data_IF_613214660294
#
_entry.id   IF_613214660294
#
_cell.length_a   1.000
_cell.length_b   1.000
_cell.length_c   1.000
_cell.angle_alpha   90.00
_cell.angle_beta   90.00
_cell.angle_gamma   90.00
#
_symmetry.space_group_name_H-M   'P 1'
#
loop_
_entity.id
_entity.type
_entity.pdbx_description
1 polymer ?
#
# COMPACT_ATOMS: atom_id res chain seq x y z
N UNK A 1 26.22 21.04 -29.16
CA UNK A 1 25.44 20.48 -27.95
C UNK A 1 23.86 20.68 -28.92
N UNK A 2 23.27 19.35 -29.29
CA UNK A 2 22.06 19.61 -29.75
C UNK A 2 20.60 19.02 -28.90
N UNK A 3 19.77 19.87 -28.72
CA UNK A 3 18.27 19.58 -28.27
C UNK A 3 18.33 18.92 -27.19
N UNK A 4 17.88 19.66 -26.25
CA UNK A 4 17.07 19.07 -25.13
C UNK A 4 15.74 19.06 -25.08
N UNK A 5 15.57 17.65 -25.62
CA UNK A 5 14.22 16.90 -25.49
C UNK A 5 13.02 17.78 -24.57
N UNK A 6 12.16 18.46 -24.54
CA UNK A 6 11.20 19.11 -23.54
C UNK A 6 10.43 17.46 -22.99
N UNK A 7 11.38 17.39 -21.95
CA UNK A 7 10.44 16.29 -20.92
C UNK A 7 9.08 17.60 -20.42
N UNK A 8 8.12 16.55 -20.56
CA UNK A 8 6.55 17.26 -20.54
C UNK A 8 6.42 17.72 -19.27
N UNK A 9 6.24 19.07 -18.94
CA UNK A 9 5.58 19.52 -18.31
C UNK A 9 4.36 19.18 -17.87
N UNK A 10 4.24 18.55 -16.24
CA UNK A 10 2.66 18.23 -15.68
C UNK A 10 2.41 19.89 -15.62
N UNK A 11 0.69 19.70 -16.32
CA UNK A 11 -0.20 20.58 -16.02
C UNK A 11 -1.09 20.18 -14.58
N UNK A 12 -0.29 20.83 -13.34
CA UNK A 12 -1.54 20.99 -12.18
C UNK A 12 -2.51 21.46 -12.85
N UNK A 13 -4.04 20.40 -12.58
CA UNK A 13 -5.34 21.33 -12.64
C UNK A 13 -5.37 21.26 -10.64
N UNK A 14 -5.69 22.10 -10.42
CA UNK A 14 -6.04 22.72 -8.47
C UNK A 14 -7.62 22.58 -8.82
N UNK A 15 -8.44 21.71 -8.43
CA UNK A 15 -9.72 21.73 -7.58
C UNK A 15 -9.80 22.60 -7.42
N UNK A 16 -10.82 23.44 -6.72
CA UNK A 16 -11.41 24.33 -5.80
C UNK A 16 -11.66 23.30 -4.47
N UNK A 17 -10.93 23.76 -3.69
CA UNK A 17 -11.34 22.68 -2.41
C UNK A 17 -13.05 21.94 -2.27
N UNK A 18 -12.74 21.48 -1.45
CA UNK A 18 -14.06 20.59 -1.40
C UNK A 18 -14.39 21.43 -0.38
N UNK A 19 -15.91 22.09 -0.39
CA UNK A 19 -16.07 23.06 0.74
C UNK A 19 -17.31 21.61 1.71
N UNK A 20 -15.87 21.70 2.62
CA UNK A 20 -16.33 20.44 3.97
C UNK A 20 -16.80 20.96 4.48
N UNK A 21 -18.54 20.66 4.66
CA UNK A 21 -19.62 21.28 5.62
C UNK A 21 -19.69 20.76 6.76
N UNK A 22 -18.64 21.00 8.19
CA UNK A 22 -18.62 20.75 9.84
C UNK A 22 -18.04 21.90 10.50
N UNK A 23 -18.41 21.61 11.66
CA UNK A 23 -17.64 22.68 12.71
C UNK A 23 -15.93 22.76 12.33
N UNK A 24 -15.10 23.85 12.27
CA UNK A 24 -13.96 23.59 12.24
C UNK A 24 -13.02 23.37 13.27
N UNK A 25 -12.54 22.02 13.76
CA UNK A 25 -11.82 21.60 14.90
C UNK A 25 -10.74 22.63 14.92
N UNK A 26 -10.98 23.80 15.98
CA UNK A 26 -9.47 24.36 16.00
C UNK A 26 -8.63 23.93 16.84
N UNK A 27 -7.25 24.34 17.35
CA UNK A 27 -7.01 24.40 19.04
C UNK A 27 -7.17 24.51 19.84
N UNK A 28 -8.46 25.00 20.21
CA UNK A 28 -9.08 25.29 21.69
C UNK A 28 -10.50 24.42 21.42
N UNK A 29 -10.79 23.65 20.47
CA UNK A 29 -11.74 22.06 20.67
C UNK A 29 -11.59 20.99 21.40
N UNK A 30 -12.10 21.17 22.49
CA UNK A 30 -12.17 19.59 23.45
C UNK A 30 -12.67 18.63 23.28
N UNK A 31 -12.12 17.80 22.28
CA UNK A 31 -12.55 16.18 22.13
C UNK A 31 -12.20 15.70 23.31
N UNK A 32 -13.36 14.88 24.07
CA UNK A 32 -13.35 13.91 24.77
C UNK A 32 -12.73 12.52 23.97
N UNK A 33 -12.40 12.27 22.87
CA UNK A 33 -11.89 10.93 21.67
C UNK A 33 -11.90 11.61 20.35
N UNK A 34 -10.77 11.22 19.34
CA UNK A 34 -10.72 11.95 18.12
C UNK A 34 -9.95 10.16 17.73
N UNK A 35 -11.36 10.01 17.04
CA UNK A 35 -11.10 8.74 16.08
C UNK A 35 -10.59 8.91 14.66
N UNK A 36 -9.69 9.05 13.70
CA UNK A 36 -9.44 8.71 12.61
C UNK A 36 -9.73 7.69 12.18
N UNK A 37 -9.99 7.14 10.58
CA UNK A 37 -10.07 6.24 10.08
C UNK A 37 -9.20 6.13 8.99
N UNK A 38 -8.53 5.93 9.34
CA UNK A 38 -7.26 5.48 8.56
C UNK A 38 -7.49 4.66 7.66
N UNK A 39 -7.21 4.60 6.53
CA UNK A 39 -7.22 3.11 5.74
C UNK A 39 -6.38 1.96 6.28
N UNK A 40 -7.71 1.08 6.88
CA UNK A 40 -7.10 0.07 7.41
C UNK A 40 -7.77 -1.54 6.52
N UNK A 41 -7.87 -0.86 5.57
CA UNK A 41 -8.46 -1.65 3.93
C UNK A 41 -8.25 -0.40 3.20
N UNK A 42 -8.88 -1.52 1.89
CA UNK A 42 -8.80 -1.10 1.08
C UNK A 42 -10.36 -1.17 0.81
N UNK A 43 -10.64 -0.53 -0.48
CA UNK A 43 -12.12 -0.71 -1.34
C UNK A 43 -12.19 -0.71 -2.67
N UNK A 44 -12.81 -1.24 -3.47
CA UNK A 44 -13.21 -1.52 -4.76
C UNK A 44 -14.18 -0.50 -5.15
N UNK A 45 -14.04 0.52 -5.95
CA UNK A 45 -15.31 1.14 -6.37
C UNK A 45 -15.51 1.09 -7.89
N UNK A 46 -16.77 1.22 -7.92
CA UNK A 46 -17.43 1.08 -9.27
C UNK A 46 -17.59 2.43 -9.52
N UNK A 47 -16.79 3.45 -11.11
CA UNK A 47 -17.01 4.57 -11.69
C UNK A 47 -18.30 4.60 -12.35
N UNK A 48 -19.30 5.41 -11.88
CA UNK A 48 -20.20 5.38 -12.67
C UNK A 48 -20.12 6.60 -14.37
N UNK A 49 -19.84 6.29 -15.01
CA UNK A 49 -19.72 6.79 -16.80
C UNK A 49 -20.15 8.65 -16.39
N UNK A 50 -20.73 8.88 -16.18
CA UNK A 50 -21.48 10.50 -16.13
C UNK A 50 -20.55 11.43 -15.72
N UNK A 51 -20.15 11.91 -16.89
CA UNK A 51 -19.32 13.50 -16.47
C UNK A 51 -19.70 14.18 -15.24
N UNK A 52 -19.35 14.38 -14.39
CA UNK A 52 -19.79 15.49 -13.26
C UNK A 52 -20.63 15.07 -12.35
N UNK A 53 -20.77 13.50 -12.37
CA UNK A 53 -21.42 12.85 -11.32
C UNK A 53 -20.58 11.87 -10.63
N UNK A 54 -20.31 12.04 -9.39
CA UNK A 54 -19.12 11.60 -8.33
C UNK A 54 -20.06 10.25 -8.20
N UNK A 55 -21.24 9.72 -8.36
CA UNK A 55 -21.78 8.21 -7.03
C UNK A 55 -20.94 7.22 -8.08
N UNK A 56 -19.85 6.80 -6.72
CA UNK A 56 -19.12 5.42 -6.93
C UNK A 56 -19.69 4.47 -5.97
N UNK A 57 -20.54 3.38 -6.54
CA UNK A 57 -21.39 1.94 -6.35
C UNK A 57 -19.27 1.24 -5.32
N UNK A 58 -19.86 1.01 -4.34
CA UNK A 58 -18.66 0.26 -3.36
C UNK A 58 -19.38 -1.09 -4.36
N UNK A 59 -17.73 -2.00 -4.95
CA UNK A 59 -17.95 -3.06 -5.07
C UNK A 59 -17.41 -4.52 -4.07
N UNK A 60 -16.88 -4.15 -3.17
CA UNK A 60 -15.77 -4.39 -2.67
C UNK A 60 -15.27 -3.95 -1.47
N UNK A 61 -15.46 -4.13 0.08
CA UNK A 61 -14.61 -3.46 0.99
C UNK A 61 -13.76 -4.63 1.84
N UNK A 62 -12.36 -4.38 1.83
CA UNK A 62 -11.84 -5.68 2.58
C UNK A 62 -12.22 -5.86 4.23
N UNK A 63 -12.94 -4.41 4.75
CA UNK A 63 -12.96 -4.64 6.09
C UNK A 63 -11.86 -4.96 7.26
N UNK A 64 -11.38 -6.11 8.21
CA UNK A 64 -10.85 -6.50 8.73
C UNK A 64 -9.80 -6.98 8.33
N UNK A 65 -9.64 -7.36 7.30
CA UNK A 65 -8.82 -8.22 6.23
C UNK A 65 -7.35 -8.10 6.78
N UNK A 66 -6.39 -6.72 6.54
CA UNK A 66 -5.54 -6.56 6.70
C UNK A 66 -4.56 -6.90 8.02
N UNK A 67 -5.47 -6.38 8.89
CA UNK A 67 -5.18 -6.66 10.47
C UNK A 67 -5.49 -8.15 10.65
N UNK A 68 -6.25 -8.78 9.75
CA UNK A 68 -6.43 -10.25 10.69
C UNK A 68 -5.18 -11.06 9.63
N UNK A 69 -4.79 -10.60 8.61
CA UNK A 69 -4.06 -11.04 7.93
C UNK A 69 -1.99 -10.43 8.51
N UNK A 70 -1.84 -9.77 9.22
CA UNK A 70 -1.10 -9.15 9.80
C UNK A 70 -1.00 -9.73 11.14
N UNK A 71 -1.92 -9.93 12.00
CA UNK A 71 -1.35 -10.76 12.93
C UNK A 71 -1.50 -11.92 12.88
N UNK A 72 -1.89 -12.91 11.89
CA UNK A 72 -1.42 -14.30 11.41
C UNK A 72 -0.08 -14.50 10.77
N UNK A 73 0.75 -13.16 10.09
CA UNK A 73 1.79 -13.21 9.66
C UNK A 73 2.86 -12.85 10.58
N UNK A 74 2.63 -11.71 11.33
CA UNK A 74 3.67 -11.56 12.06
C UNK A 74 2.94 -11.64 13.71
N UNK A 75 2.55 -12.24 14.06
CA UNK A 75 1.98 -12.17 15.63
C UNK A 75 2.71 -11.10 16.86
N UNK A 76 4.28 -11.34 16.78
CA UNK A 76 5.39 -11.18 17.50
C UNK A 76 5.03 -9.59 17.71
N UNK A 77 4.66 -9.29 16.06
CA UNK A 77 5.26 -7.60 15.49
C UNK A 77 3.71 -6.98 14.89
N UNK A 78 2.85 -7.63 15.26
CA UNK A 78 1.19 -7.10 14.69
C UNK A 78 1.10 -5.69 15.88
N UNK A 79 1.09 -4.50 14.49
CA UNK A 79 0.79 -3.36 14.58
C UNK A 79 2.21 -2.71 15.37
N UNK A 80 3.42 -3.57 15.42
CA UNK A 80 4.53 -2.66 15.51
C UNK A 80 4.88 -1.17 14.15
N UNK A 81 5.51 -0.98 15.29
CA UNK A 81 6.07 0.77 14.13
C UNK A 81 7.36 0.43 14.61
N UNK A 82 8.68 1.46 13.16
CA UNK A 82 10.13 1.42 13.72
C UNK A 82 9.96 3.00 14.14
N UNK A 83 10.82 3.16 15.12
CA UNK A 83 10.99 4.29 16.22
C UNK A 83 11.63 4.90 15.18
N UNK A 84 11.54 6.61 14.98
CA UNK A 84 12.82 7.08 13.99
C UNK A 84 13.81 7.61 14.83
N UNK A 85 13.27 8.29 16.06
CA UNK A 85 14.64 8.97 17.05
C UNK A 85 15.74 7.35 16.95
N UNK A 86 15.53 6.13 17.36
CA UNK A 86 16.08 5.27 17.85
C UNK A 86 16.54 4.37 17.19
N UNK A 87 16.06 4.44 15.89
CA UNK A 87 15.77 3.48 14.67
C UNK A 87 15.53 2.19 14.88
N UNK A 88 14.75 1.65 16.30
CA UNK A 88 14.71 0.57 16.57
C UNK A 88 13.05 -0.05 15.95
N UNK A 89 12.52 -1.16 15.94
CA UNK A 89 10.97 -1.58 15.96
C UNK A 89 10.50 -1.67 17.48
N UNK A 90 9.32 -0.76 17.20
CA UNK A 90 8.68 -0.41 18.50
C UNK A 90 8.15 -1.72 19.26
N UNK A 91 7.65 -1.75 20.71
CA UNK A 91 6.60 -2.99 21.13
C UNK A 91 5.66 -3.15 20.22
N UNK A 92 4.91 -4.80 20.45
CA UNK A 92 3.67 -5.15 19.60
C UNK A 92 2.15 -4.18 20.32
N UNK A 93 1.45 -3.72 19.36
CA UNK A 93 -0.04 -3.28 19.11
C UNK A 93 0.40 -1.92 19.55
N UNK A 94 1.78 -0.89 19.51
CA UNK A 94 2.02 0.36 19.31
C UNK A 94 1.11 1.17 18.85
N UNK A 95 0.20 0.96 17.53
CA UNK A 95 -0.43 1.61 16.79
C UNK A 95 -1.27 0.79 16.55
N UNK A 96 -2.28 -0.35 16.80
CA UNK A 96 -3.62 -0.23 17.06
C UNK A 96 -4.42 0.77 17.39
N UNK A 97 -4.21 1.20 18.11
CA UNK A 97 -5.35 2.37 19.01
C UNK A 97 -4.91 3.51 17.79
N UNK A 98 -3.93 3.70 16.67
CA UNK A 98 -3.76 4.46 15.86
C UNK A 98 -4.34 3.69 15.13
N UNK A 99 -3.53 3.93 13.38
CA UNK A 99 -4.05 3.29 12.03
C UNK A 99 -3.57 1.78 11.71
N UNK A 100 -3.18 1.00 12.55
CA UNK A 100 -2.84 -0.15 12.75
C UNK A 100 -1.74 -0.46 11.23
N UNK A 101 -1.70 -1.59 10.52
CA UNK A 101 -0.85 -1.69 9.34
C UNK A 101 -0.72 -0.38 8.34
N UNK A 102 -1.54 0.49 8.42
CA UNK A 102 -1.96 1.66 7.23
C UNK A 102 -1.03 1.62 5.79
N UNK A 103 -2.24 0.62 5.50
CA UNK A 103 -2.55 0.48 3.78
C UNK A 103 -2.06 2.61 2.76
N UNK A 104 -0.70 2.98 2.35
CA UNK A 104 -0.48 4.38 1.56
C UNK A 104 -0.15 4.21 0.02
N UNK A 105 0.55 2.65 -0.34
CA UNK A 105 0.60 2.74 -1.60
C UNK A 105 -0.12 1.49 -2.45
N UNK A 106 -0.76 1.65 -3.66
CA UNK A 106 -1.19 0.65 -4.39
C UNK A 106 -0.90 0.83 -5.78
N UNK A 107 -0.65 -0.17 -6.20
CA UNK A 107 -0.32 -0.49 -7.89
C UNK A 107 -1.08 -1.73 -8.12
N UNK A 108 -1.82 -1.33 -9.53
CA UNK A 108 -2.17 -2.51 -10.06
C UNK A 108 -1.73 -2.61 -11.93
N UNK A 109 -1.61 -3.81 -12.14
CA UNK A 109 -0.81 -3.97 -13.22
C UNK A 109 -1.33 -5.37 -13.42
N UNK A 110 -1.00 -6.07 -14.90
CA UNK A 110 -1.35 -7.82 -15.80
C UNK A 110 0.09 -8.11 -15.63
N UNK A 111 -0.20 -9.11 -14.97
CA UNK A 111 0.99 -10.31 -15.35
C UNK A 111 0.19 -12.06 -15.54
N UNK A 112 0.57 -12.59 -16.38
CA UNK A 112 0.31 -14.07 -16.48
C UNK A 112 -1.11 -13.92 -16.39
N UNK A 113 -1.76 -13.43 -17.71
CA UNK A 113 -3.41 -13.19 -18.14
C UNK A 113 -4.46 -12.81 -16.56
N UNK A 114 -3.45 -11.96 -15.55
CA UNK A 114 -4.50 -11.79 -14.79
C UNK A 114 -4.43 -10.30 -14.01
N UNK A 115 -4.89 -9.91 -13.62
CA UNK A 115 -4.99 -8.56 -12.95
C UNK A 115 -4.69 -8.79 -11.29
N UNK A 116 -3.80 -7.73 -11.23
CA UNK A 116 -2.54 -7.94 -10.00
C UNK A 116 -3.00 -6.68 -9.13
N UNK A 117 -3.23 -6.67 -7.84
CA UNK A 117 -3.39 -5.61 -7.23
C UNK A 117 -1.64 -5.53 -5.37
N UNK A 118 -1.23 -4.84 -6.04
CA UNK A 118 0.12 -4.63 -4.70
C UNK A 118 -0.19 -2.91 -3.81
N UNK A 119 -0.77 -3.87 -2.39
CA UNK A 119 -0.77 -2.90 -1.37
C UNK A 119 0.74 -2.80 -0.35
N UNK A 120 0.93 -1.57 -0.52
CA UNK A 120 2.04 -1.63 0.42
C UNK A 120 1.14 -0.99 1.87
N UNK A 121 1.58 -1.26 2.86
CA UNK A 121 1.46 -1.18 4.38
C UNK A 121 2.74 -0.54 5.11
N UNK A 122 2.14 0.87 5.28
CA UNK A 122 3.41 1.82 5.44
C UNK A 122 4.14 1.07 7.32
N UNK A 123 3.19 1.43 7.75
CA UNK A 123 3.85 1.08 9.44
C UNK A 123 3.99 -0.71 9.50
N UNK A 124 3.71 -1.55 9.06
CA UNK A 124 3.37 -3.05 9.33
C UNK A 124 5.42 -3.41 8.47
N UNK A 125 5.53 -2.39 7.61
CA UNK A 125 6.66 -2.52 6.73
C UNK A 125 6.81 -4.00 5.66
N UNK A 126 4.79 -3.84 5.35
CA UNK A 126 4.90 -5.24 4.58
C UNK A 126 4.39 -4.75 2.99
N UNK A 127 4.55 -5.39 2.08
CA UNK A 127 3.30 -5.22 0.92
C UNK A 127 2.46 -6.76 0.94
N UNK A 128 1.35 -6.55 0.48
CA UNK A 128 0.12 -7.62 0.06
C UNK A 128 0.05 -7.38 -1.43
N UNK A 129 0.13 -8.98 -1.68
CA UNK A 129 -0.43 -8.89 -3.12
C UNK A 129 -2.04 -10.02 -3.28
N UNK A 130 -2.52 -9.13 -4.43
CA UNK A 130 -3.54 -9.57 -4.29
C UNK A 130 -4.30 -9.97 -5.92
N UNK A 131 -4.62 -11.28 -6.32
CA UNK A 131 -5.68 -11.14 -7.44
C UNK A 131 -6.88 -10.40 -7.64
N UNK A 132 -6.94 -9.78 -8.27
CA UNK A 132 -7.98 -9.01 -8.51
C UNK A 132 -8.74 -8.88 -10.05
N UNK A 133 -8.26 -9.84 -10.63
CA UNK A 133 -9.41 -9.98 -11.58
C UNK A 133 -11.01 -10.59 -11.78
N UNK A 134 -11.30 -10.47 -10.64
CA UNK A 134 -12.57 -10.61 -10.41
C UNK A 134 -12.84 -9.35 -9.13
N UNK A 135 -12.83 -8.02 -9.51
CA UNK A 135 -13.17 -6.65 -8.72
C UNK A 135 -14.15 -6.57 -7.40
N UNK A 136 -15.04 -8.02 -7.91
CA UNK A 136 -16.00 -7.95 -6.55
C UNK A 136 -15.66 -8.95 -5.74
N UNK A 137 -14.30 -9.93 -5.83
CA UNK A 137 -14.11 -11.07 -5.13
C UNK A 137 -12.44 -11.13 -4.94
N UNK A 138 -11.78 -9.73 -4.76
CA UNK A 138 -10.32 -9.55 -4.67
C UNK A 138 -9.98 -10.75 -4.03
N UNK A 139 -8.76 -11.91 -4.19
CA UNK A 139 -8.02 -12.79 -3.64
C UNK A 139 -6.74 -12.87 -3.12
N UNK A 140 -6.48 -12.41 -1.73
CA UNK A 140 -4.88 -12.72 -1.46
C UNK A 140 -4.36 -13.70 -1.69
N UNK A 141 -2.98 -13.46 -2.28
CA UNK A 141 -1.94 -14.30 -2.61
C UNK A 141 -1.13 -14.63 -1.70
N UNK A 142 -0.08 -13.47 -1.13
CA UNK A 142 0.98 -13.39 -0.84
C UNK A 142 1.47 -12.01 0.13
N UNK A 143 1.80 -11.82 1.36
CA UNK A 143 2.05 -11.05 2.15
C UNK A 143 3.46 -11.04 2.19
N UNK A 144 4.59 -10.26 1.91
CA UNK A 144 6.23 -10.06 1.97
C UNK A 144 6.33 -8.50 2.96
N UNK A 145 7.35 -9.01 3.90
CA UNK A 145 8.00 -7.79 4.85
C UNK A 145 9.30 -8.04 4.72
N UNK A 146 10.52 -7.54 4.25
CA UNK A 146 11.84 -7.72 4.72
C UNK A 146 12.58 -6.74 5.43
N UNK A 147 11.62 -6.49 5.93
CA UNK A 147 12.37 -5.65 7.31
C UNK A 147 13.10 -6.97 8.57
N UNK A 148 14.40 -6.28 9.07
CA UNK A 148 14.59 -7.04 10.14
C UNK A 148 14.87 -6.61 10.92
N UNK A 149 14.03 -6.98 12.64
CA UNK A 149 13.27 -6.84 13.60
C UNK A 149 14.52 -6.61 14.35
N UNK A 150 15.76 -7.30 14.22
CA UNK A 150 17.11 -7.38 15.11
C UNK A 150 17.95 -6.51 14.77
N UNK A 151 17.62 -5.49 13.14
CA UNK A 151 18.54 -4.66 12.78
C UNK A 151 18.21 -2.84 13.48
N UNK A 152 18.38 -1.80 12.83
CA UNK A 152 18.59 -0.34 13.10
C UNK A 152 18.42 0.46 12.04
N UNK A 153 17.39 0.90 10.89
CA UNK A 153 16.91 2.22 10.17
C UNK A 153 17.82 3.28 10.18
N UNK A 154 18.49 3.63 11.00
CA UNK A 154 19.70 5.04 11.72
C UNK A 154 21.26 4.06 11.19
N UNK A 155 21.55 2.49 10.90
CA UNK A 155 22.06 1.88 11.39
C UNK A 155 22.18 1.09 9.39
N UNK A 156 21.36 1.35 9.00
CA UNK A 156 20.92 0.88 7.67
C UNK A 156 20.86 -0.32 7.12
N UNK A 157 20.46 -1.15 8.80
CA UNK A 157 20.98 -2.60 8.66
C UNK A 157 19.20 -3.54 9.04
N UNK A 158 18.23 -2.85 8.89
CA UNK A 158 16.59 -3.28 9.24
C UNK A 158 16.26 -3.81 8.07
N UNK A 159 16.93 -3.90 6.86
CA UNK A 159 16.27 -3.86 5.71
C UNK A 159 15.07 -3.42 5.06
N UNK A 160 13.78 -3.01 4.38
CA UNK A 160 12.96 -2.16 4.44
C UNK A 160 11.96 -1.69 4.91
N UNK A 161 11.91 -0.55 5.41
CA UNK A 161 10.95 -0.45 6.02
C UNK A 161 10.08 0.66 5.66
N UNK A 162 8.63 0.95 5.96
CA UNK A 162 7.44 1.80 5.40
C UNK A 162 7.30 2.12 4.45
N UNK A 163 6.95 0.95 3.65
CA UNK A 163 6.84 0.76 1.96
C UNK A 163 5.68 1.87 1.94
N UNK A 164 5.81 2.88 0.52
CA UNK A 164 5.19 4.14 0.49
C UNK A 164 4.74 4.45 -1.37
N UNK A 165 5.52 4.44 -2.36
CA UNK A 165 5.86 4.43 -3.81
C UNK A 165 5.61 3.11 -3.79
N UNK A 166 4.84 2.10 -4.58
CA UNK A 166 4.52 1.38 -5.24
C UNK A 166 3.93 1.76 -7.12
N UNK A 167 5.09 0.77 -7.89
CA UNK A 167 5.20 0.63 -9.00
C UNK A 167 5.01 -0.63 -9.76
N UNK A 168 4.04 -0.85 -10.69
CA UNK A 168 3.93 -2.22 -10.94
C UNK A 168 4.55 -2.17 -12.46
N UNK A 169 5.51 -2.57 -13.29
CA UNK A 169 6.03 -2.69 -14.59
C UNK A 169 5.32 -3.91 -14.94
N UNK A 170 5.01 -3.99 -16.09
CA UNK A 170 4.24 -5.38 -16.78
C UNK A 170 5.56 -5.88 -17.37
N UNK A 171 5.65 -7.05 -17.98
CA UNK A 171 6.65 -7.60 -18.64
C UNK A 171 7.39 -6.93 -19.94
N UNK A 172 6.67 -6.15 -20.31
CA UNK A 172 7.33 -5.41 -21.46
C UNK A 172 8.06 -3.95 -21.65
N UNK A 173 7.56 -3.63 -19.57
CA UNK A 173 8.26 -2.67 -19.53
C UNK A 173 9.47 -2.66 -18.61
N UNK A 174 10.17 -3.80 -18.40
CA UNK A 174 10.45 -4.95 -16.99
C UNK A 174 12.15 -5.11 -18.13
N UNK A 175 13.48 -4.31 -17.40
CA UNK A 175 14.42 -4.67 -17.56
C UNK A 175 14.85 -6.06 -17.55
N UNK A 176 14.06 -7.29 -16.76
CA UNK A 176 14.54 -8.99 -16.92
C UNK A 176 13.22 -8.94 -17.77
N UNK A 177 12.42 -8.43 -18.72
CA UNK A 177 11.27 -9.39 -19.51
C UNK A 177 10.53 -9.99 -18.51
N UNK A 178 10.31 -9.94 -17.16
CA UNK A 178 9.18 -10.57 -16.22
C UNK A 178 8.61 -9.45 -15.33
N UNK A 179 7.18 -9.47 -15.36
CA UNK A 179 6.36 -8.74 -14.19
C UNK A 179 7.21 -8.34 -13.21
N UNK A 180 7.11 -7.36 -12.73
CA UNK A 180 7.67 -6.81 -11.42
C UNK A 180 7.47 -5.77 -10.77
N UNK A 181 7.65 -5.56 -9.53
CA UNK A 181 7.07 -4.21 -8.90
C UNK A 181 8.10 -3.90 -7.92
N UNK A 182 8.45 -2.40 -8.28
CA UNK A 182 9.40 -1.98 -7.78
C UNK A 182 8.25 -1.12 -6.61
N UNK A 183 9.30 -1.04 -5.18
CA UNK A 183 8.78 -0.60 -3.65
C UNK A 183 9.51 0.53 -3.45
N UNK A 184 9.58 1.74 -3.30
CA UNK A 184 10.27 2.43 -2.44
C UNK A 184 9.87 2.63 -0.52
N UNK A 185 11.28 2.39 0.20
CA UNK A 185 10.69 2.61 2.17
C UNK A 185 11.32 3.79 2.17
N UNK A 186 10.69 4.45 2.78
CA UNK A 186 10.85 6.05 3.11
C UNK A 186 12.33 5.57 4.55
N UNK A 187 11.46 5.27 5.20
CA UNK A 187 12.34 4.91 6.81
C UNK A 187 13.78 4.17 6.43
N UNK A 188 13.52 3.21 5.92
CA UNK A 188 15.44 2.73 5.46
C UNK A 188 15.88 3.23 4.25
N UNK A 189 15.41 3.87 3.60
CA UNK A 189 15.34 5.14 2.51
C UNK A 189 16.26 3.65 0.90
N UNK A 190 15.79 2.61 1.22
CA UNK A 190 15.66 1.96 0.38
C UNK A 190 14.88 2.12 -1.04
N UNK A 191 15.22 0.92 -2.05
CA UNK A 191 14.07 0.54 -2.80
C UNK A 191 14.40 -0.91 -3.36
N UNK A 192 13.07 -1.74 -3.07
CA UNK A 192 13.64 -3.49 -3.27
C UNK A 192 12.40 -3.27 -4.80
N UNK A 193 12.78 -4.19 -5.38
CA UNK A 193 12.45 -4.87 -6.53
C UNK A 193 11.88 -6.04 -6.35
N UNK A 194 10.69 -6.68 -6.55
CA UNK A 194 9.99 -7.75 -6.38
C UNK A 194 9.48 -8.63 -7.79
N UNK A 195 10.20 -9.42 -8.29
CA UNK A 195 9.58 -10.55 -9.36
C UNK A 195 8.64 -11.25 -9.47
N UNK A 196 7.62 -11.06 -9.92
CA UNK A 196 6.26 -11.86 -10.24
C UNK A 196 6.48 -13.22 -10.83
N UNK A 197 6.18 -14.27 -10.22
CA UNK A 197 6.39 -15.67 -10.84
C UNK A 197 4.84 -16.00 -11.46
N UNK A 198 5.30 -16.57 -12.10
CA UNK A 198 3.67 -17.32 -12.42
C UNK A 198 2.68 -18.11 -11.82
N UNK A 199 1.69 -18.07 -11.91
CA UNK A 199 0.92 -18.84 -10.96
C UNK A 199 1.13 -20.51 -10.89
N UNK A 200 1.21 -20.94 -9.97
CA UNK A 200 1.51 -22.86 -10.35
C UNK A 200 0.43 -23.05 -11.24
N UNK A 201 0.31 -23.93 -12.42
CA UNK A 201 -0.91 -24.56 -13.07
C UNK A 201 -1.00 -25.27 -11.95
N UNK A 202 -2.69 -25.08 -12.40
CA UNK A 202 -4.03 -25.43 -11.43
C UNK A 202 -3.71 -27.35 -11.79
N UNK A 203 -3.43 -27.99 -10.72
CA UNK A 203 -3.27 -29.63 -10.96
C UNK A 203 -4.47 -30.20 -11.36
N UNK A 204 -5.32 -30.50 -12.90
CA UNK A 204 -6.76 -30.73 -12.54
C UNK A 204 -6.86 -31.79 -12.37
N UNK A 205 -8.08 -31.85 -11.41
CA UNK A 205 -8.04 -32.72 -10.61
C UNK A 205 -8.36 -34.08 -11.11
N UNK A 206 -7.40 -35.25 -10.23
CA UNK A 206 -7.80 -36.38 -10.79
C UNK A 206 -9.41 -36.83 -10.13
#
# INVERSE_FOLDING_TARGET
LTSSSIAGRARVTVFPPAVVTGTIVGSTTKVTSAYTFGGRSFTVWKTNTIDGVFNADIVYDSGDELERLVAARRPLLFNADWNTETGLVGSFESRSAAKGPEPEGVAVGTAYGRQWMVLALERDSGIMLYDVTNPVMPQFRQYLNTSLPGGNILQKNAGDVSPEGVLFLEAADSPTGKPMVIVSYELSGTVAMFELTAPAPTKAGK
#
